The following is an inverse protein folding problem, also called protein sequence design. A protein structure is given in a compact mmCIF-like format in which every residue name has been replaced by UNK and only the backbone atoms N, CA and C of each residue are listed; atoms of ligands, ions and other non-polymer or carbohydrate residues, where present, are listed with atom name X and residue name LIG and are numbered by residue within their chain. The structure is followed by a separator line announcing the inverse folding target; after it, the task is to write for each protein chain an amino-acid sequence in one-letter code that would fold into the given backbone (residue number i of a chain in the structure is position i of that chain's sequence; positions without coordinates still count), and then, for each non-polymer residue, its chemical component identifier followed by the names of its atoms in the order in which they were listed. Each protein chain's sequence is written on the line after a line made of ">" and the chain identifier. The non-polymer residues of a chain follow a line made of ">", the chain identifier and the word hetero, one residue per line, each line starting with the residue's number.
data_IF_057562112790
#
_entry.id   IF_057562112790
#
_cell.length_a   1.000
_cell.length_b   1.000
_cell.length_c   1.000
_cell.angle_alpha   90.00
_cell.angle_beta   90.00
_cell.angle_gamma   90.00
#
_symmetry.space_group_name_H-M   'P 1'
#
loop_
_entity.id
_entity.type
_entity.pdbx_description
1 polymer ?
#
# COMPACT_ATOMS: atom_id res chain seq x y z
N UNK A 1 0.06 5.13 -8.64
CA UNK A 1 0.61 3.29 -8.46
C UNK A 1 1.28 2.86 -9.62
N UNK A 2 0.63 2.75 -10.34
CA UNK A 2 1.12 2.24 -12.15
C UNK A 2 2.79 1.85 -12.16
N UNK A 3 3.12 3.55 -12.25
CA UNK A 3 4.56 4.14 -12.14
C UNK A 3 5.66 3.14 -11.12
N UNK A 4 5.11 3.53 -10.15
CA UNK A 4 5.49 2.70 -8.59
C UNK A 4 5.70 1.14 -9.01
N UNK A 5 4.41 0.08 -9.21
CA UNK A 5 4.61 -1.03 -9.65
C UNK A 5 5.41 -1.15 -10.71
N UNK A 6 4.89 -0.85 -12.14
CA UNK A 6 6.46 -1.09 -13.21
C UNK A 6 7.82 -0.97 -12.86
N UNK A 7 8.23 0.32 -11.61
CA UNK A 7 9.53 0.01 -10.95
C UNK A 7 9.89 -0.74 -10.28
N UNK A 8 8.99 -1.30 -9.58
CA UNK A 8 9.31 -2.56 -8.27
C UNK A 8 9.51 -3.92 -9.67
N UNK A 9 8.61 -4.07 -10.53
CA UNK A 9 8.97 -5.16 -11.90
C UNK A 9 10.04 -5.06 -12.27
N UNK A 10 10.19 -3.81 -13.12
CA UNK A 10 11.73 -3.56 -13.58
C UNK A 10 12.74 -4.49 -12.60
N UNK A 11 13.18 -3.74 -11.39
CA UNK A 11 14.12 -4.38 -10.96
C UNK A 11 13.93 -5.27 -10.02
N UNK A 12 12.75 -6.15 -10.05
CA UNK A 12 12.76 -7.65 -9.55
C UNK A 12 12.71 -8.64 -10.70
N UNK A 13 12.24 -8.47 -12.03
CA UNK A 13 12.79 -9.35 -12.94
C UNK A 13 13.75 -9.07 -13.56
N UNK A 14 14.38 -7.79 -13.95
CA UNK A 14 15.26 -7.65 -14.67
C UNK A 14 16.43 -8.34 -14.11
N UNK A 15 17.29 -9.35 -14.34
CA UNK A 15 18.31 -9.92 -13.60
C UNK A 15 19.60 -9.03 -14.29
N UNK A 16 19.78 -8.19 -15.07
CA UNK A 16 20.94 -6.71 -15.04
C UNK A 16 20.59 -6.23 -13.70
N UNK A 17 19.26 -5.85 -13.11
CA UNK A 17 18.99 -5.04 -12.13
C UNK A 17 19.39 -5.71 -10.50
N UNK A 18 19.07 -7.10 -10.98
CA UNK A 18 19.18 -7.84 -9.76
C UNK A 18 20.74 -7.97 -9.47
N UNK A 19 21.69 -8.32 -10.29
CA UNK A 19 22.95 -8.24 -10.18
C UNK A 19 24.27 -7.10 -9.54
N UNK A 20 22.92 -5.81 -10.09
CA UNK A 20 24.13 -4.73 -9.70
C UNK A 20 23.41 -3.62 -8.20
N UNK A 21 22.11 -4.08 -7.99
CA UNK A 21 21.22 -3.53 -6.62
C UNK A 21 21.05 -4.81 -5.39
N UNK A 22 21.95 -6.23 -6.14
CA UNK A 22 21.80 -7.02 -5.41
C UNK A 22 20.19 -7.58 -4.90
N UNK A 23 19.21 -6.98 -5.68
CA UNK A 23 18.18 -7.93 -5.97
C UNK A 23 17.60 -8.75 -6.25
N UNK A 24 16.77 -9.23 -5.95
CA UNK A 24 16.03 -11.07 -6.32
C UNK A 24 14.99 -10.88 -6.65
N UNK A 25 14.34 -12.17 -7.53
CA UNK A 25 12.88 -12.23 -7.86
C UNK A 25 12.29 -12.75 -7.18
N UNK A 26 11.17 -11.62 -6.54
CA UNK A 26 10.38 -11.69 -4.76
C UNK A 26 9.50 -12.79 -5.78
N UNK A 27 9.23 -13.68 -4.31
CA UNK A 27 7.78 -14.48 -5.11
C UNK A 27 6.69 -13.63 -4.44
N UNK A 28 5.17 -14.15 -5.19
CA UNK A 28 4.45 -13.08 -5.15
C UNK A 28 3.72 -13.62 -3.74
N UNK A 29 3.82 -14.45 -2.90
CA UNK A 29 3.55 -14.61 -1.58
C UNK A 29 3.76 -13.26 -0.60
N UNK A 30 5.16 -12.66 -0.58
CA UNK A 30 5.39 -11.73 -0.24
C UNK A 30 4.62 -10.12 -0.61
N UNK A 31 4.22 -9.96 -1.64
CA UNK A 31 3.66 -9.10 -2.59
C UNK A 31 2.26 -8.77 -2.12
N UNK A 32 1.49 -10.14 -1.75
CA UNK A 32 0.23 -10.58 -1.32
C UNK A 32 -0.44 -9.80 -0.58
N UNK A 33 0.82 -9.91 0.90
CA UNK A 33 0.02 -9.31 2.16
C UNK A 33 0.42 -7.77 2.12
N UNK A 34 1.05 -7.30 1.00
CA UNK A 34 1.30 -5.78 1.40
C UNK A 34 -0.05 -5.01 0.42
N UNK A 35 -0.91 -5.86 -0.57
CA UNK A 35 -2.07 -5.79 -1.03
C UNK A 35 -3.02 -5.49 0.32
N UNK A 36 -2.98 -6.36 1.29
CA UNK A 36 -4.05 -6.65 1.94
C UNK A 36 -4.14 -5.43 3.07
N UNK A 37 -2.67 -5.10 3.72
CA UNK A 37 -2.63 -4.12 4.54
C UNK A 37 -3.34 -2.38 3.62
N UNK A 38 -2.91 -2.67 2.51
CA UNK A 38 -3.12 -1.28 1.53
C UNK A 38 -4.08 -1.04 1.66
N UNK A 39 -5.07 -2.50 1.18
CA UNK A 39 -6.85 -2.27 1.39
C UNK A 39 -7.15 -1.99 2.60
N UNK A 40 -6.88 -2.16 3.64
CA UNK A 40 -7.03 -2.65 5.22
C UNK A 40 -7.55 -0.91 5.72
N UNK A 41 -5.87 -0.61 5.19
CA UNK A 41 -5.20 1.02 5.66
C UNK A 41 -6.36 1.94 4.92
N UNK A 42 -7.43 1.55 3.55
CA UNK A 42 -7.95 2.29 2.73
C UNK A 42 -9.74 2.25 3.60
N UNK A 43 -9.47 1.11 4.08
CA UNK A 43 -11.09 0.84 4.61
C UNK A 43 -11.00 1.68 6.07
N UNK A 44 -9.84 1.87 6.78
CA UNK A 44 -9.44 2.64 8.09
C UNK A 44 -10.12 4.38 7.83
N UNK A 45 -8.94 4.59 6.33
CA UNK A 45 -9.29 5.97 5.88
C UNK A 45 -11.32 6.62 5.45
N UNK A 46 -11.78 5.40 4.84
CA UNK A 46 -13.37 5.96 4.54
C UNK A 46 -14.18 5.61 5.78
N UNK A 47 -13.94 4.49 6.44
CA UNK A 47 -14.66 4.66 7.65
C UNK A 47 -14.67 5.42 8.76
N UNK A 48 -13.43 6.35 9.22
CA UNK A 48 -12.83 7.10 9.64
C UNK A 48 -13.72 8.71 8.93
N UNK A 49 -13.56 9.07 7.44
CA UNK A 49 -14.24 9.82 6.65
C UNK A 49 -15.77 9.86 7.25
N UNK A 50 -16.53 8.39 6.89
CA UNK A 50 -18.17 8.47 7.08
C UNK A 50 -18.52 8.85 8.56
N UNK A 51 -17.42 8.15 9.80
CA UNK A 51 -17.48 8.63 11.10
C UNK A 51 -17.49 10.02 11.09
N UNK A 52 -16.86 11.08 10.48
CA UNK A 52 -16.50 12.45 10.72
C UNK A 52 -18.31 12.84 10.10
N UNK A 53 -18.58 12.94 9.06
CA UNK A 53 -19.17 12.88 8.36
C UNK A 53 -20.68 12.97 9.43
N UNK A 54 -20.87 11.59 9.53
CA UNK A 54 -21.91 11.43 10.28
C UNK A 54 -22.09 11.79 11.85
N UNK A 55 -21.42 11.52 12.71
CA UNK A 55 -21.26 12.40 14.06
C UNK A 55 -19.98 13.25 13.87
N UNK A 56 -20.56 14.82 13.24
CA UNK A 56 -19.47 16.01 13.49
C UNK A 56 -18.86 16.41 15.02
N UNK A 57 -19.79 16.22 15.74
CA UNK A 57 -19.11 16.03 17.45
C UNK A 57 -18.73 15.47 18.28
N UNK A 58 -18.27 14.11 17.84
CA UNK A 58 -17.51 12.89 17.84
C UNK A 58 -16.12 13.48 18.13
N UNK A 59 -15.72 12.87 19.68
CA UNK A 59 -14.01 12.78 20.06
C UNK A 59 -12.90 12.17 18.34
N UNK A 60 -13.85 11.54 17.82
CA UNK A 60 -13.08 11.28 16.17
C UNK A 60 -13.09 12.64 15.51
N UNK A 61 -14.23 13.31 15.25
CA UNK A 61 -14.43 13.98 14.62
C UNK A 61 -13.32 15.51 14.97
N UNK A 62 -12.76 15.40 16.36
CA UNK A 62 -12.18 16.63 17.08
C UNK A 62 -10.63 16.39 16.65
N UNK A 63 -10.19 15.17 16.63
CA UNK A 63 -8.85 14.44 16.61
C UNK A 63 -8.13 14.40 14.81
N UNK A 64 -9.62 14.03 13.98
CA UNK A 64 -9.57 14.14 12.23
C UNK A 64 -9.13 15.61 12.33
#
# INVERSE_FOLDING_TARGET
>A
MLISVGIQLILTLIGWFNRTFGTGRVPVKHVMPTLGFGMLWLIIDELRKLCVRKYPRSFIARIA
#
